data_IF_676359677304
#
_entry.id   IF_676359677304
#
_cell.length_a   1.000
_cell.length_b   1.000
_cell.length_c   1.000
_cell.angle_alpha   90.00
_cell.angle_beta   90.00
_cell.angle_gamma   90.00
#
_symmetry.space_group_name_H-M   'P 1'
#
loop_
_entity.id
_entity.type
_entity.pdbx_description
1 polymer ?
#
# COMPACT_ATOMS: atom_id res chain seq x y z
N UNK A 1 -10.47 17.03 45.17
CA UNK A 1 -9.96 15.51 44.55
C UNK A 1 -10.81 15.59 43.41
N UNK A 2 -9.91 15.75 42.51
CA UNK A 2 -11.23 15.27 40.96
C UNK A 2 -10.40 14.71 40.05
N UNK A 3 -10.79 13.92 39.85
CA UNK A 3 -10.94 12.94 38.24
C UNK A 3 -9.89 12.66 37.60
N UNK A 4 -8.30 11.86 37.39
CA UNK A 4 -7.79 11.49 36.86
C UNK A 4 -8.50 10.92 35.33
N UNK A 5 -8.69 11.92 34.37
CA UNK A 5 -9.29 10.82 33.20
C UNK A 5 -7.74 10.27 32.71
N UNK A 6 -8.14 8.93 33.37
CA UNK A 6 -7.39 7.45 32.59
C UNK A 6 -7.59 7.28 31.18
N UNK A 7 -7.26 7.44 30.37
CA UNK A 7 -7.33 8.02 28.67
C UNK A 7 -6.96 6.47 28.97
N UNK A 8 -7.84 5.37 28.72
CA UNK A 8 -7.53 4.40 27.95
C UNK A 8 -6.44 4.21 26.94
N UNK A 9 -5.40 3.38 27.58
CA UNK A 9 -3.94 3.34 26.39
C UNK A 9 -4.27 2.48 25.36
N UNK A 10 -5.59 2.41 24.54
CA UNK A 10 -5.31 1.90 22.87
C UNK A 10 -4.49 2.27 22.28
N UNK A 11 -3.43 1.52 22.34
CA UNK A 11 -2.07 1.85 21.24
C UNK A 11 -2.47 1.60 20.36
N UNK A 12 -2.64 2.02 19.28
CA UNK A 12 -3.28 2.08 17.90
C UNK A 12 -1.87 1.29 17.34
N UNK A 13 -1.44 0.26 16.85
CA UNK A 13 -0.16 -0.70 16.19
C UNK A 13 -0.59 -0.27 14.80
N UNK A 14 0.47 1.00 14.24
CA UNK A 14 0.26 0.88 12.56
C UNK A 14 0.88 -0.81 12.55
N UNK A 15 0.53 -1.45 11.41
CA UNK A 15 0.98 -2.33 11.04
C UNK A 15 1.41 -2.31 9.52
N UNK A 16 2.66 -2.33 9.03
CA UNK A 16 3.36 -2.85 7.40
C UNK A 16 3.22 -4.13 7.13
N UNK A 17 2.33 -3.89 6.10
CA UNK A 17 2.15 -5.18 5.12
C UNK A 17 2.59 -5.22 3.68
N UNK A 18 3.39 -5.69 3.63
CA UNK A 18 4.60 -5.62 2.09
C UNK A 18 3.33 -6.85 1.19
N UNK A 19 3.47 -6.25 -0.54
CA UNK A 19 2.70 -6.60 -1.30
C UNK A 19 3.61 -6.43 -2.55
N UNK A 20 3.82 -7.74 -3.29
CA UNK A 20 4.26 -7.65 -4.91
C UNK A 20 3.19 -7.73 -5.62
N UNK A 21 2.98 -7.12 -6.92
CA UNK A 21 2.24 -6.83 -8.13
C UNK A 21 3.09 -7.03 -9.43
N UNK A 22 2.35 -7.98 -10.20
CA UNK A 22 3.66 -8.31 -11.49
C UNK A 22 1.89 -8.02 -12.52
N UNK A 23 1.88 -6.47 -13.22
CA UNK A 23 1.42 -6.69 -14.46
C UNK A 23 1.40 -6.32 -15.87
N UNK A 24 0.81 -6.97 -16.74
CA UNK A 24 1.04 -6.55 -18.27
C UNK A 24 -0.07 -5.54 -18.56
N UNK A 25 0.82 -4.37 -19.30
CA UNK A 25 -0.17 -3.83 -19.74
C UNK A 25 0.72 -2.67 -20.76
N UNK A 26 0.18 -1.41 -21.93
CA UNK A 26 0.42 -0.18 -22.03
C UNK A 26 1.21 0.66 -20.93
N UNK A 27 2.22 1.51 -21.17
CA UNK A 27 2.84 2.43 -20.32
C UNK A 27 1.88 3.08 -19.66
N UNK A 28 1.01 4.01 -20.47
CA UNK A 28 -0.29 4.71 -19.89
C UNK A 28 -0.89 3.74 -18.14
N UNK A 29 -1.44 2.49 -19.26
CA UNK A 29 -2.16 1.98 -17.96
C UNK A 29 -1.39 1.73 -17.01
N UNK A 30 -0.25 1.62 -16.84
CA UNK A 30 0.77 1.42 -15.33
C UNK A 30 0.85 2.37 -14.99
N UNK A 31 1.21 3.68 -15.70
CA UNK A 31 1.21 5.15 -15.14
C UNK A 31 -0.67 5.36 -13.98
N UNK A 32 -1.28 4.86 -14.91
CA UNK A 32 -2.72 4.65 -14.20
C UNK A 32 -2.99 4.22 -13.17
N UNK A 33 -2.57 2.92 -12.99
CA UNK A 33 -2.50 2.19 -12.12
C UNK A 33 -1.64 2.31 -10.69
N UNK A 34 -0.21 2.95 -11.19
CA UNK A 34 0.14 3.49 -9.84
C UNK A 34 -0.51 5.10 -9.28
N UNK A 35 -1.18 5.92 -10.03
CA UNK A 35 -1.54 6.71 -9.55
C UNK A 35 -2.84 6.37 -8.65
N UNK A 36 -3.53 5.19 -8.80
CA UNK A 36 -4.56 5.25 -8.53
C UNK A 36 -3.70 4.54 -7.03
N UNK A 37 -2.83 3.58 -7.17
CA UNK A 37 -2.27 2.87 -5.70
C UNK A 37 -2.08 4.01 -4.68
N UNK A 38 -1.43 5.19 -5.05
CA UNK A 38 -1.31 6.07 -4.37
C UNK A 38 -2.06 6.99 -3.49
N UNK A 39 -2.89 7.13 -4.62
CA UNK A 39 -4.28 8.30 -4.45
C UNK A 39 -5.38 7.32 -3.49
N UNK A 40 -5.11 6.08 -3.14
CA UNK A 40 -6.02 5.10 -2.54
C UNK A 40 -5.97 5.66 -1.27
N UNK A 41 -7.45 5.75 -0.46
CA UNK A 41 -7.80 6.35 0.92
C UNK A 41 -7.01 5.65 1.89
N UNK A 42 -6.62 4.70 1.25
CA UNK A 42 -5.57 3.84 2.44
C UNK A 42 -4.38 4.13 2.30
N UNK A 43 -3.41 3.97 2.91
CA UNK A 43 -1.79 4.90 2.96
C UNK A 43 -0.78 3.77 2.51
N UNK A 44 -0.75 3.60 1.11
CA UNK A 44 -0.17 2.66 0.43
C UNK A 44 1.37 3.36 -0.16
N UNK A 45 2.45 2.72 0.09
CA UNK A 45 3.69 3.17 -0.38
C UNK A 45 3.89 2.31 -1.40
N UNK A 46 4.66 3.01 -2.54
CA UNK A 46 5.75 2.28 -3.56
C UNK A 46 7.08 1.84 -3.04
N UNK A 47 7.23 1.01 -2.74
CA UNK A 47 8.75 0.86 -2.44
C UNK A 47 9.77 0.39 -3.98
N UNK A 48 9.73 -0.54 -4.71
CA UNK A 48 10.25 -0.80 -5.51
C UNK A 48 9.48 -0.85 -7.12
N UNK A 49 10.07 -0.14 -8.22
CA UNK A 49 9.24 -0.47 -9.50
C UNK A 49 10.42 -0.99 -10.57
N UNK A 50 10.06 -2.30 -11.29
CA UNK A 50 10.72 -2.64 -12.11
C UNK A 50 9.71 -2.69 -13.69
N UNK A 51 10.09 -2.28 -14.74
CA UNK A 51 9.42 -2.47 -16.02
C UNK A 51 10.18 -2.71 -16.76
N UNK A 52 9.57 -3.86 -17.80
CA UNK A 52 10.76 -4.13 -19.02
C UNK A 52 9.25 -4.30 -20.01
N UNK A 53 10.07 -4.27 -21.65
CA UNK A 53 9.28 -5.06 -22.59
C UNK A 53 9.13 -6.47 -22.46
N UNK A 54 7.75 -7.32 -22.74
CA UNK A 54 7.41 -8.38 -22.88
C UNK A 54 8.45 -8.72 -23.90
N UNK A 55 8.30 -8.37 -24.82
CA UNK A 55 9.24 -8.98 -25.83
C UNK A 55 9.72 -7.97 -26.87
N UNK A 56 10.93 -7.61 -27.32
CA UNK A 56 11.39 -6.99 -28.57
C UNK A 56 10.26 -5.82 -28.85
N UNK A 57 9.75 -6.09 -29.93
CA UNK A 57 8.31 -5.82 -30.47
C UNK A 57 7.02 -5.28 -30.18
N UNK A 58 6.70 -5.66 -29.08
CA UNK A 58 5.62 -5.54 -28.28
C UNK A 58 5.59 -4.41 -27.66
N UNK A 59 4.59 -3.28 -27.69
CA UNK A 59 4.45 -2.50 -26.53
C UNK A 59 3.72 -2.59 -25.82
N UNK A 60 3.92 -3.86 -25.25
CA UNK A 60 3.32 -3.97 -24.12
C UNK A 60 4.46 -4.28 -22.45
N UNK A 61 4.58 -3.68 -21.52
CA UNK A 61 5.39 -3.67 -20.74
C UNK A 61 4.84 -4.37 -19.27
N UNK A 62 5.83 -5.77 -19.07
CA UNK A 62 5.34 -6.24 -17.73
C UNK A 62 6.87 -5.36 -16.69
N UNK A 63 4.95 -5.29 -15.50
CA UNK A 63 5.43 -3.94 -14.51
C UNK A 63 5.71 -4.92 -13.16
N UNK A 64 6.57 -5.04 -12.81
CA UNK A 64 7.03 -6.08 -11.28
C UNK A 64 6.83 -4.54 -10.30
N UNK A 65 6.10 -4.57 -9.10
CA UNK A 65 5.69 -3.25 -8.05
C UNK A 65 5.84 -4.24 -7.16
N UNK A 66 6.48 -3.67 -5.54
CA UNK A 66 6.40 -3.54 -4.13
C UNK A 66 6.24 -2.70 -3.53
N UNK A 67 4.71 -2.72 -3.09
CA UNK A 67 4.05 -1.92 -1.74
C UNK A 67 4.41 -2.25 -0.71
N UNK A 68 4.11 -1.61 0.21
CA UNK A 68 3.54 -1.53 1.18
C UNK A 68 2.68 -1.05 2.09
N UNK A 69 1.52 -1.47 2.44
CA UNK A 69 0.26 -1.14 3.20
C UNK A 69 0.43 -0.98 4.40
N UNK A 70 -0.22 0.56 5.06
CA UNK A 70 -0.14 0.19 6.40
C UNK A 70 -1.27 0.44 6.62
N UNK A 71 -1.70 -0.37 8.06
CA UNK A 71 -2.99 -0.57 8.53
C UNK A 71 -2.98 -0.43 9.89
N UNK A 72 -3.80 0.30 10.43
CA UNK A 72 -4.12 0.85 11.91
C UNK A 72 -5.24 -0.68 12.82
N UNK A 73 -4.15 -1.20 13.48
CA UNK A 73 -5.18 -1.99 14.05
C UNK A 73 -5.76 -1.73 15.40
N UNK A 74 -6.85 -1.23 15.96
CA UNK A 74 -8.09 -1.02 16.68
C UNK A 74 -7.42 -2.23 17.48
N UNK A 75 -6.84 -2.51 19.11
CA UNK A 75 -6.92 -3.56 19.57
C UNK A 75 -8.24 -3.25 20.64
N UNK A 76 -9.23 -3.77 20.14
CA UNK A 76 -10.64 -4.06 20.78
C UNK A 76 -10.52 -4.56 22.59
N UNK A 77 -10.41 -3.97 23.05
CA UNK A 77 -10.38 -4.78 24.60
C UNK A 77 -11.30 -5.17 24.85
N UNK A 78 -11.44 -6.93 24.47
CA UNK A 78 -12.23 -7.47 25.32
C UNK A 78 -11.78 -7.59 26.60
N UNK A 79 -13.47 -7.37 26.96
CA UNK A 79 -13.77 -6.91 28.95
C UNK A 79 -13.95 -8.43 29.03
#
# INVERSE_FOLDING_TARGET
SALKAERSGARDYITANHAKLSVVGSYRSIVMLMNKLQGSPRQVWIDSVSIKPISDSSEQLKCDISIVIYTTEEKVAVL
#
